data_IF_973463898539
#
_entry.id   IF_973463898539
#
_cell.length_a   1.000
_cell.length_b   1.000
_cell.length_c   1.000
_cell.angle_alpha   90.00
_cell.angle_beta   90.00
_cell.angle_gamma   90.00
#
_symmetry.space_group_name_H-M   'P 1'
#
loop_
_entity.id
_entity.type
_entity.pdbx_description
1 polymer ?
#
# COMPACT_ATOMS: atom_id res chain seq x y z
N UNK A 1 20.29 0.26 0.92
CA UNK A 1 19.09 0.04 1.79
C UNK A 1 18.91 1.54 2.69
N UNK A 2 17.59 1.65 1.97
CA UNK A 2 17.29 3.37 2.98
C UNK A 2 16.60 2.54 3.70
N UNK A 3 16.93 3.60 5.48
CA UNK A 3 16.02 3.49 6.24
C UNK A 3 16.56 4.95 7.23
N UNK A 4 15.38 4.91 8.21
CA UNK A 4 15.57 6.01 9.77
C UNK A 4 17.23 6.13 9.51
N UNK A 5 17.65 7.55 10.09
CA UNK A 5 18.66 7.77 10.84
C UNK A 5 18.72 7.83 11.84
N UNK A 6 19.77 7.81 12.64
CA UNK A 6 19.95 8.34 14.48
C UNK A 6 18.95 9.19 14.66
N UNK A 7 19.24 10.88 13.96
CA UNK A 7 18.59 11.63 14.68
C UNK A 7 16.64 12.05 14.20
N UNK A 8 16.29 10.89 13.45
CA UNK A 8 15.11 10.81 13.09
C UNK A 8 14.79 10.29 14.58
N UNK A 9 15.45 8.92 14.64
CA UNK A 9 14.60 8.27 16.18
C UNK A 9 14.63 8.92 17.27
N UNK A 10 15.30 10.15 17.14
CA UNK A 10 15.28 10.93 18.42
C UNK A 10 14.32 11.66 18.56
N UNK A 11 13.16 11.62 17.67
CA UNK A 11 12.18 12.30 18.21
C UNK A 11 10.66 12.04 17.58
N UNK A 12 11.15 10.65 18.26
CA UNK A 12 9.90 9.71 18.90
C UNK A 12 9.50 9.96 20.44
N UNK A 13 8.57 11.30 20.75
CA UNK A 13 8.79 11.37 22.09
C UNK A 13 7.11 11.53 22.47
N UNK A 14 6.34 11.45 21.86
CA UNK A 14 4.48 11.88 22.31
C UNK A 14 4.10 10.27 21.85
N UNK A 15 3.55 9.38 22.66
CA UNK A 15 2.93 8.76 22.51
C UNK A 15 1.46 8.78 22.77
N UNK A 16 0.42 8.79 21.79
CA UNK A 16 -0.99 8.85 22.25
C UNK A 16 -2.00 7.69 21.38
N UNK A 17 -3.05 7.32 21.63
CA UNK A 17 -3.85 6.33 21.65
C UNK A 17 -4.36 6.51 19.58
N UNK A 18 -4.07 5.59 18.81
CA UNK A 18 -4.77 5.77 17.42
C UNK A 18 -5.94 5.71 17.18
N UNK A 19 -6.74 6.21 18.53
CA UNK A 19 -7.96 6.69 18.21
C UNK A 19 -8.40 8.27 19.15
N UNK A 20 -7.28 8.69 19.26
CA UNK A 20 -7.05 10.01 19.58
C UNK A 20 -7.71 10.99 18.53
N UNK A 21 -7.93 11.99 18.89
CA UNK A 21 -8.14 12.95 18.23
C UNK A 21 -6.64 13.76 17.17
N UNK A 22 -5.67 13.78 17.97
CA UNK A 22 -4.26 13.94 17.26
C UNK A 22 -3.78 12.94 15.99
N UNK A 23 -4.23 11.75 16.31
CA UNK A 23 -4.06 10.83 15.35
C UNK A 23 -4.99 10.76 14.06
N UNK A 24 -6.08 11.05 14.74
CA UNK A 24 -7.38 11.44 13.37
C UNK A 24 -6.41 12.28 12.46
N UNK A 25 -6.16 13.52 12.82
CA UNK A 25 -5.23 14.66 12.33
C UNK A 25 -4.40 14.58 11.18
N UNK A 26 -3.42 13.28 12.74
CA UNK A 26 -2.04 12.76 11.61
C UNK A 26 -2.69 12.04 10.57
N UNK A 27 -3.36 10.79 10.78
CA UNK A 27 -4.08 10.31 9.42
C UNK A 27 -4.27 11.18 8.30
N UNK A 28 -5.07 11.60 8.30
CA UNK A 28 -5.96 12.66 7.22
C UNK A 28 -4.60 13.34 6.75
N UNK A 29 -4.11 14.15 7.38
CA UNK A 29 -2.75 14.91 6.95
C UNK A 29 -1.60 14.21 6.24
N UNK A 30 -1.32 12.97 6.61
CA UNK A 30 -0.55 11.83 5.46
C UNK A 30 -1.23 11.79 4.62
N UNK A 31 -2.71 10.97 4.37
CA UNK A 31 -3.50 10.83 3.51
C UNK A 31 -3.40 12.35 2.36
N UNK A 32 -3.28 13.48 2.37
CA UNK A 32 -3.34 14.63 1.56
C UNK A 32 -2.44 14.56 1.33
N UNK A 33 -1.29 14.77 2.13
CA UNK A 33 1.02 14.72 1.95
C UNK A 33 0.95 13.64 0.71
N UNK A 34 0.78 12.45 1.04
CA UNK A 34 0.80 11.30 0.32
C UNK A 34 0.41 11.07 -1.29
N UNK A 35 -1.12 11.24 -1.08
CA UNK A 35 -1.22 11.93 -2.77
C UNK A 35 -0.81 12.79 -3.61
N UNK A 36 -0.38 14.09 -2.60
CA UNK A 36 0.38 15.27 -3.19
C UNK A 36 1.64 14.73 -3.75
N UNK A 37 2.68 13.85 -2.90
CA UNK A 37 3.81 13.59 -2.88
C UNK A 37 3.58 12.80 -4.33
N UNK A 38 2.84 11.31 -4.61
CA UNK A 38 2.18 10.52 -5.42
C UNK A 38 1.80 11.76 -7.09
N UNK A 39 1.33 13.05 -6.58
CA UNK A 39 0.90 13.31 -7.51
C UNK A 39 -0.88 12.96 -8.31
N UNK A 40 -1.45 12.04 -7.02
CA UNK A 40 -2.47 11.64 -7.46
C UNK A 40 -3.97 12.43 -7.23
N UNK A 41 -4.76 12.34 -8.00
CA UNK A 41 -6.24 13.04 -7.70
C UNK A 41 -6.83 12.82 -6.53
N UNK A 42 -6.87 13.29 -5.51
CA UNK A 42 -7.57 12.88 -4.35
C UNK A 42 -9.21 12.85 -4.58
N UNK A 43 -9.53 13.40 -5.46
CA UNK A 43 -11.05 12.76 -5.94
C UNK A 43 -11.15 11.60 -6.76
N UNK A 44 -9.85 10.85 -7.47
CA UNK A 44 -9.88 9.73 -8.08
C UNK A 44 -9.54 8.37 -7.64
N UNK A 45 -8.44 9.19 -6.33
CA UNK A 45 -8.38 8.10 -5.41
C UNK A 45 -8.21 7.86 -4.18
N UNK A 46 -7.95 7.12 -3.55
CA UNK A 46 -8.30 6.72 -1.76
C UNK A 46 -6.88 6.13 -1.57
N UNK A 47 -6.18 6.47 -0.34
CA UNK A 47 -5.14 6.29 0.34
C UNK A 47 -5.35 5.74 2.02
N UNK A 48 -4.74 4.25 1.51
CA UNK A 48 -5.06 3.43 2.76
C UNK A 48 -3.85 2.92 3.65
N UNK A 49 -3.54 3.04 5.03
CA UNK A 49 -2.02 3.20 5.81
C UNK A 49 -2.43 1.13 6.74
N UNK A 50 -1.64 0.11 6.53
CA UNK A 50 -1.89 -0.69 6.86
C UNK A 50 -0.52 -1.02 7.69
N UNK A 51 -0.84 -1.52 9.06
CA UNK A 51 0.39 -1.51 10.25
C UNK A 51 0.64 -3.17 9.60
N UNK A 52 2.58 -2.87 9.17
CA UNK A 52 3.01 -3.55 8.64
C UNK A 52 4.06 -3.05 7.54
N UNK A 53 4.62 -4.41 6.49
CA UNK A 53 5.36 -4.27 5.66
C UNK A 53 4.43 -3.72 4.47
N UNK A 54 5.29 -3.55 3.82
CA UNK A 54 5.22 -3.30 1.93
C UNK A 54 4.32 -4.60 1.72
N UNK A 55 5.18 -6.01 1.98
CA UNK A 55 4.62 -7.18 1.66
C UNK A 55 3.50 -7.41 1.40
N UNK A 56 3.08 -7.25 3.58
CA UNK A 56 1.83 -7.38 3.91
C UNK A 56 0.95 -6.73 3.38
N UNK A 57 1.28 -5.61 2.80
CA UNK A 57 0.57 -4.71 1.34
C UNK A 57 0.18 -5.68 0.08
N UNK A 58 0.64 -6.00 -0.13
CA UNK A 58 0.74 -6.93 -1.61
C UNK A 58 0.19 -7.46 -0.96
N UNK A 59 0.05 -8.60 -0.02
CA UNK A 59 -0.77 -9.94 0.14
C UNK A 59 -2.15 -9.19 0.94
N UNK A 60 -1.93 -7.94 1.39
CA UNK A 60 -3.56 -7.56 1.62
C UNK A 60 -4.70 -7.77 0.43
N UNK A 61 -3.90 -7.12 -1.20
CA UNK A 61 -4.45 -6.60 -2.17
C UNK A 61 -4.84 -8.13 -2.95
N UNK A 62 -3.88 -9.17 -3.09
CA UNK A 62 -4.37 -10.56 -3.26
C UNK A 62 -5.71 -10.69 -2.70
N UNK A 63 -5.36 -10.96 -1.08
CA UNK A 63 -6.15 -11.24 -0.43
C UNK A 63 -7.88 -10.48 -0.75
N UNK A 64 -7.50 -9.36 -0.99
CA UNK A 64 -8.87 -8.25 -0.77
C UNK A 64 -9.37 -8.64 -2.57
N UNK A 65 -9.14 -8.30 -3.51
CA UNK A 65 -9.45 -8.51 -4.91
C UNK A 65 -10.48 -9.49 -5.20
N UNK A 66 -11.24 -9.31 -5.64
CA UNK A 66 -12.04 -10.28 -5.99
C UNK A 66 -12.42 -11.49 -7.16
N UNK A 67 -11.64 -10.71 -8.05
CA UNK A 67 -10.33 -11.88 -9.73
C UNK A 67 -9.13 -11.74 -9.10
N UNK A 68 -8.87 -13.18 -10.08
CA UNK A 68 -7.34 -13.69 -10.24
C UNK A 68 -6.62 -12.27 -10.03
N UNK A 69 -5.25 -12.18 -9.91
CA UNK A 69 -4.41 -11.21 -9.75
C UNK A 69 -3.06 -12.17 -11.37
N UNK A 70 -2.85 -11.95 -12.39
CA UNK A 70 -2.15 -12.09 -12.67
C UNK A 70 -0.46 -11.53 -12.76
N UNK A 71 0.68 -11.85 -12.72
CA UNK A 71 1.95 -11.49 -12.60
C UNK A 71 2.40 -11.24 -13.97
N UNK A 72 2.88 -10.11 -14.40
CA UNK A 72 3.35 -9.77 -15.45
C UNK A 72 4.57 -8.57 -14.94
N UNK A 73 5.97 -9.00 -16.31
CA UNK A 73 7.05 -8.48 -15.89
C UNK A 73 8.06 -8.93 -16.52
N UNK A 74 9.40 -8.70 -16.38
CA UNK A 74 10.62 -9.44 -16.96
C UNK A 74 11.33 -10.37 -15.81
N UNK A 75 10.62 -10.85 -15.21
CA UNK A 75 11.24 -11.69 -13.97
C UNK A 75 11.94 -11.05 -12.97
N UNK A 76 12.80 -11.93 -11.94
CA UNK A 76 13.14 -11.51 -10.94
C UNK A 76 12.84 -11.85 -9.67
N UNK A 77 13.50 -11.16 -8.71
CA UNK A 77 12.79 -12.49 -7.23
C UNK A 77 11.26 -11.90 -7.17
N UNK A 78 10.72 -10.54 -6.94
CA UNK A 78 9.55 -10.43 -6.56
C UNK A 78 8.62 -10.26 -7.25
N UNK A 79 9.00 -10.69 -8.60
CA UNK A 79 8.28 -11.14 -10.01
C UNK A 79 7.37 -12.80 -9.94
N UNK A 80 8.66 -13.64 -9.27
CA UNK A 80 8.18 -14.91 -8.82
C UNK A 80 8.02 -15.25 -7.60
N UNK A 81 8.42 -14.29 -6.43
CA UNK A 81 7.45 -14.40 -5.26
C UNK A 81 6.02 -13.85 -5.76
N UNK A 82 5.25 -13.35 -6.30
CA UNK A 82 4.01 -12.17 -6.76
C UNK A 82 3.29 -14.03 -7.35
N UNK A 83 4.26 -14.30 -8.16
CA UNK A 83 3.52 -15.22 -8.91
C UNK A 83 3.04 -16.41 -8.39
N UNK A 84 3.85 -16.68 -7.21
CA UNK A 84 3.74 -18.12 -6.25
C UNK A 84 2.70 -18.01 -5.92
N UNK A 85 2.79 -16.21 -5.30
CA UNK A 85 1.12 -15.66 -4.22
C UNK A 85 0.19 -15.89 -5.55
N UNK A 86 0.01 -15.56 -6.78
CA UNK A 86 -0.91 -15.33 -7.27
C UNK A 86 -1.45 -17.36 -7.92
N UNK A 87 -0.76 -17.82 -8.16
CA UNK A 87 -1.20 -19.53 -8.20
C UNK A 87 -1.60 -19.77 -7.01
N UNK A 88 -1.18 -19.23 -5.58
CA UNK A 88 -2.16 -19.68 -4.56
C UNK A 88 -3.65 -19.30 -4.26
N UNK A 89 -4.05 -18.50 -4.94
CA UNK A 89 -5.03 -17.41 -5.51
C UNK A 89 -6.57 -18.43 -5.18
N UNK A 90 -7.47 -18.70 -4.53
CA UNK A 90 -8.60 -19.49 -4.56
C UNK A 90 -9.15 -19.84 -6.11
N UNK A 91 -9.21 -21.03 -6.96
CA UNK A 91 -9.88 -21.26 -8.11
C UNK A 91 -11.42 -20.78 -8.17
N UNK A 92 -11.82 -20.38 -7.15
CA UNK A 92 -13.90 -20.11 -7.45
C UNK A 92 -13.33 -18.46 -7.37
N UNK A 93 -12.81 -18.13 -7.89
CA UNK A 93 -12.96 -16.28 -8.00
C UNK A 93 -13.42 -15.93 -9.35
N UNK A 94 -13.89 -14.92 -9.41
CA UNK A 94 -14.60 -13.98 -10.40
C UNK A 94 -14.22 -14.17 -11.49
N UNK A 95 -14.56 -14.52 -12.87
CA UNK A 95 -14.33 -14.34 -14.22
C UNK A 95 -13.18 -13.07 -14.48
N UNK A 96 -12.17 -13.51 -15.29
CA UNK A 96 -11.19 -12.49 -15.87
C UNK A 96 -9.83 -12.19 -14.40
N UNK A 97 -9.32 -11.27 -15.31
CA UNK A 97 -8.42 -11.25 -14.25
C UNK A 97 -7.67 -9.69 -14.49
N UNK A 98 -6.93 -9.39 -13.19
CA UNK A 98 -5.99 -8.34 -12.91
C UNK A 98 -4.69 -8.01 -13.40
N UNK A 99 -3.81 -7.64 -13.68
CA UNK A 99 -2.47 -7.90 -13.68
C UNK A 99 -1.56 -6.87 -12.78
N UNK A 100 -0.92 -7.65 -11.85
CA UNK A 100 0.12 -7.07 -11.38
C UNK A 100 1.65 -6.88 -11.80
N UNK A 101 2.37 -5.81 -11.50
CA UNK A 101 3.72 -6.16 -11.73
C UNK A 101 4.86 -4.96 -10.81
N UNK A 102 6.01 -5.37 -10.10
CA UNK A 102 6.77 -4.81 -9.65
C UNK A 102 7.73 -4.18 -10.74
N UNK A 103 7.43 -2.42 -10.27
CA UNK A 103 7.74 -1.48 -10.94
C UNK A 103 9.23 -1.33 -11.17
N UNK A 104 10.56 -2.08 -9.95
CA UNK A 104 11.69 -1.47 -10.10
C UNK A 104 11.60 -3.32 -9.05
N UNK A 105 12.43 -3.95 -9.98
CA UNK A 105 12.84 -5.38 -9.72
C UNK A 105 14.27 -5.08 -9.31
N UNK A 106 14.36 -5.08 -7.77
CA UNK A 106 15.66 -5.32 -6.84
C UNK A 106 16.90 -5.91 -6.99
N UNK A 107 16.56 -7.10 -7.64
CA UNK A 107 17.15 -8.28 -7.99
C UNK A 107 18.18 -8.46 -9.13
N UNK A 108 17.92 -7.59 -9.64
CA UNK A 108 18.42 -7.45 -11.19
C UNK A 108 18.19 -5.72 -11.62
N UNK A 109 17.62 -5.10 -11.13
CA UNK A 109 17.83 -3.59 -11.48
C UNK A 109 16.90 -2.95 -12.55
N UNK A 110 15.79 -3.61 -13.12
CA UNK A 110 14.77 -3.80 -14.06
C UNK A 110 13.92 -3.37 -13.55
N UNK A 111 13.43 -2.42 -14.25
CA UNK A 111 12.29 -1.27 -14.36
C UNK A 111 11.10 -1.69 -15.30
N UNK A 112 9.68 -2.04 -15.14
CA UNK A 112 8.94 -2.46 -15.78
C UNK A 112 7.50 -1.43 -15.59
N UNK A 113 6.74 -0.79 -16.62
CA UNK A 113 5.55 -0.33 -16.42
C UNK A 113 4.59 -0.20 -17.60
N UNK A 114 3.42 -0.58 -17.17
CA UNK A 114 1.94 -1.11 -17.89
C UNK A 114 1.04 -0.14 -17.18
N UNK A 115 -0.63 0.67 -17.74
CA UNK A 115 -0.71 1.26 -17.36
C UNK A 115 -2.27 0.34 -16.91
N UNK A 116 -2.88 1.25 -16.05
CA UNK A 116 -4.27 0.43 -15.69
C UNK A 116 -4.14 -0.81 -14.81
N UNK A 117 -3.05 -1.16 -14.23
CA UNK A 117 -2.43 -2.47 -13.54
C UNK A 117 -2.44 -2.18 -12.16
N UNK A 118 -2.51 -3.54 -11.34
CA UNK A 118 -1.75 -3.28 -9.92
C UNK A 118 -0.17 -3.16 -9.81
N UNK A 119 0.33 -2.10 -9.36
CA UNK A 119 1.77 -1.77 -8.93
C UNK A 119 2.08 -1.97 -7.63
N UNK A 120 3.46 -3.35 -7.50
CA UNK A 120 3.92 -2.91 -6.75
C UNK A 120 5.27 -1.85 -6.70
N UNK A 121 4.82 -0.65 -5.98
CA UNK A 121 6.06 0.30 -5.79
C UNK A 121 6.93 0.51 -4.60
N UNK A 122 7.23 -1.10 -4.00
CA UNK A 122 7.63 -1.04 -2.66
C UNK A 122 8.80 -0.10 -2.52
N UNK A 123 9.73 -0.53 -4.00
CA UNK A 123 11.31 -0.08 -3.84
C UNK A 123 11.51 0.95 -4.34
N UNK A 124 10.52 1.77 -5.22
CA UNK A 124 10.49 2.48 -6.87
C UNK A 124 9.95 3.92 -5.94
N UNK A 125 9.26 4.22 -5.36
CA UNK A 125 8.16 5.40 -4.91
C UNK A 125 9.55 5.90 -3.60
N UNK A 126 9.74 7.22 -3.63
CA UNK A 126 8.87 8.38 -4.67
C UNK A 126 10.39 8.24 -5.94
N UNK A 127 10.93 7.69 -5.79
CA UNK A 127 12.12 8.03 -6.96
C UNK A 127 11.91 8.02 -8.13
N UNK A 128 10.56 7.05 -8.25
CA UNK A 128 10.11 6.80 -9.74
C UNK A 128 8.88 7.36 -9.98
N UNK A 129 8.06 7.65 -10.73
CA UNK A 129 6.72 8.85 -11.03
C UNK A 129 5.75 6.99 -11.13
N UNK A 130 4.85 7.58 -10.57
CA UNK A 130 3.65 6.39 -10.26
C UNK A 130 2.62 6.28 -11.86
N UNK A 131 3.09 5.13 -12.17
CA UNK A 131 2.20 4.87 -13.65
C UNK A 131 1.09 5.32 -14.04
N UNK A 132 0.71 5.26 -15.28
CA UNK A 132 -0.78 6.59 -15.79
C UNK A 132 -1.68 5.50 -15.45
N UNK A 133 -2.28 6.07 -14.14
CA UNK A 133 -3.96 5.30 -14.07
C UNK A 133 -3.70 4.09 -13.12
N UNK A 134 -2.67 3.90 -12.68
CA UNK A 134 -2.87 2.72 -11.56
C UNK A 134 -4.09 2.57 -10.60
N UNK A 135 -5.01 1.02 -11.37
CA UNK A 135 -6.06 0.19 -10.22
C UNK A 135 -5.61 0.33 -8.73
N UNK A 136 -4.37 -0.17 -8.14
CA UNK A 136 -3.93 0.00 -6.88
C UNK A 136 -2.39 0.31 -6.59
N UNK A 137 -1.71 0.99 -6.05
CA UNK A 137 -0.11 1.53 -6.39
C UNK A 137 0.14 0.79 -4.61
N UNK A 138 0.71 0.19 -4.61
CA UNK A 138 1.51 -0.09 -2.86
C UNK A 138 2.94 0.50 -2.95
N UNK A 139 3.48 1.03 -1.48
CA UNK A 139 4.61 1.44 -1.49
C UNK A 139 4.54 1.33 0.01
N UNK A 140 5.59 1.51 0.86
CA UNK A 140 6.02 1.29 2.31
C UNK A 140 6.61 2.74 2.66
N UNK A 141 6.83 2.49 3.89
CA UNK A 141 7.33 3.75 4.80
C UNK A 141 8.90 4.07 5.07
N UNK A 142 9.27 2.82 4.32
CA UNK A 142 11.17 2.33 5.21
C UNK A 142 12.03 2.73 3.94
N UNK A 143 11.56 2.43 2.79
CA UNK A 143 12.08 2.12 1.90
C UNK A 143 12.57 3.64 1.18
N UNK A 144 12.10 4.51 0.52
CA UNK A 144 12.74 5.65 -0.34
C UNK A 144 11.71 6.88 0.53
N UNK A 145 11.24 6.63 1.35
CA UNK A 145 10.34 7.86 1.86
C UNK A 145 11.47 7.85 3.00
N UNK A 146 12.22 6.64 3.12
CA UNK A 146 12.64 6.88 4.32
C UNK A 146 12.51 6.45 5.86
N UNK A 147 11.30 6.66 6.12
CA UNK A 147 10.85 6.52 7.35
C UNK A 147 11.06 5.43 8.32
N UNK A 148 10.45 5.12 9.53
CA UNK A 148 10.41 3.56 9.95
C UNK A 148 9.69 3.04 9.42
N UNK A 149 10.35 1.46 9.82
CA UNK A 149 9.06 0.68 9.15
C UNK A 149 7.69 0.25 10.02
N UNK A 150 6.91 -0.63 9.28
CA UNK A 150 5.93 -0.87 10.15
C UNK A 150 4.54 -0.04 9.36
N UNK A 151 4.68 0.46 7.89
CA UNK A 151 3.31 1.03 7.41
C UNK A 151 3.64 0.59 5.91
N UNK A 152 2.35 -0.19 5.97
CA UNK A 152 2.50 -0.44 4.18
C UNK A 152 1.46 0.61 3.78
N UNK A 153 1.58 1.39 2.53
CA UNK A 153 0.53 2.39 2.01
C UNK A 153 0.16 2.01 0.83
N UNK A 154 -1.08 2.29 0.22
CA UNK A 154 -1.97 1.51 -0.41
C UNK A 154 -2.49 2.73 -1.51
N UNK A 155 -2.38 2.91 -2.43
CA UNK A 155 -3.41 4.33 -2.88
C UNK A 155 -4.24 3.25 -4.12
N UNK A 156 -5.66 3.86 -4.00
CA UNK A 156 -6.94 2.73 -4.41
C UNK A 156 -7.38 3.77 -5.79
N UNK A 157 -7.54 3.06 -6.24
CA UNK A 157 -8.37 4.15 -7.76
C UNK A 157 -10.04 3.88 -7.05
N UNK A 158 -10.72 4.76 -6.92
CA UNK A 158 -12.35 4.91 -6.37
C UNK A 158 -12.71 4.17 -6.99
N UNK A 159 -13.48 3.83 -8.44
CA UNK A 159 -13.71 3.09 -9.37
C UNK A 159 -13.40 1.71 -9.15
N UNK A 160 -12.24 1.37 -8.74
CA UNK A 160 -11.59 0.26 -8.60
C UNK A 160 -12.33 -0.59 -6.91
N UNK A 161 -13.17 0.08 -6.27
CA UNK A 161 -13.46 -0.59 -5.01
C UNK A 161 -14.18 -1.54 -5.20
N UNK A 162 -15.24 -1.53 -6.02
CA UNK A 162 -16.27 -2.32 -6.92
C UNK A 162 -15.95 -3.77 -6.95
N UNK A 163 -14.38 -3.98 -7.34
CA UNK A 163 -14.01 -5.15 -7.32
C UNK A 163 -13.23 -5.82 -5.83
N UNK A 164 -13.14 -4.81 -4.88
CA UNK A 164 -12.69 -5.23 -3.51
C UNK A 164 -13.88 -6.23 -2.85
N UNK A 165 -13.47 -7.32 -2.06
CA UNK A 165 -14.29 -7.67 -0.81
C UNK A 165 -15.04 -7.00 0.06
N UNK A 166 -16.07 -7.78 0.80
CA UNK A 166 -17.11 -6.68 1.63
C UNK A 166 -15.91 -6.67 2.96
N UNK A 167 -16.57 -4.91 3.22
CA UNK A 167 -15.72 -5.06 5.11
C UNK A 167 -16.66 -5.80 5.95
N UNK A 168 -17.52 -6.42 5.90
CA UNK A 168 -17.99 -7.54 6.59
C UNK A 168 -17.13 -8.59 6.76
N UNK A 169 -16.26 -9.00 5.78
CA UNK A 169 -14.71 -10.24 6.31
C UNK A 169 -14.04 -9.65 7.07
N UNK A 170 -14.16 -10.31 7.78
CA UNK A 170 -12.94 -10.09 9.46
C UNK A 170 -11.79 -10.67 9.07
N UNK A 171 -11.04 -9.70 8.30
CA UNK A 171 -9.62 -10.12 8.33
C UNK A 171 -8.40 -8.95 8.31
N UNK A 172 -7.57 -8.74 8.83
CA UNK A 172 -5.97 -8.40 8.79
C UNK A 172 -5.62 -7.80 7.54
N UNK A 173 -6.04 -8.44 6.53
CA UNK A 173 -5.69 -8.04 4.62
C UNK A 173 -6.98 -7.69 4.41
N UNK A 174 -7.70 -7.44 4.97
CA UNK A 174 -9.40 -6.61 4.20
C UNK A 174 -9.03 -5.51 4.15
N UNK A 175 -8.44 -5.09 2.35
CA UNK A 175 -8.23 -3.29 2.02
C UNK A 175 -10.02 -2.77 2.52
N UNK A 176 -10.73 -3.14 2.42
CA UNK A 176 -12.10 -2.59 2.24
C UNK A 176 -12.70 -2.29 4.25
N UNK A 177 -11.71 -2.98 4.85
CA UNK A 177 -11.60 -2.52 6.78
C UNK A 177 -11.20 -1.45 6.27
N UNK A 178 -10.16 -1.21 6.10
CA UNK A 178 -8.63 -0.20 5.93
C UNK A 178 -9.85 1.19 5.55
N UNK A 179 -10.39 0.96 4.23
CA UNK A 179 -11.32 2.43 3.46
C UNK A 179 -12.42 2.39 5.12
N UNK A 180 -13.20 1.81 5.40
CA UNK A 180 -14.36 1.94 6.22
C UNK A 180 -13.89 3.12 7.73
N UNK A 181 -12.95 2.56 8.13
CA UNK A 181 -11.94 3.18 9.39
C UNK A 181 -11.21 4.61 8.68
N UNK A 182 -10.16 4.36 7.74
CA UNK A 182 -9.62 5.69 7.27
C UNK A 182 -10.89 6.84 6.56
N UNK A 183 -12.03 6.78 6.38
CA UNK A 183 -12.68 7.92 6.25
C UNK A 183 -12.98 8.44 7.29
N UNK A 184 -12.99 8.29 8.80
CA UNK A 184 -12.94 8.64 9.75
C UNK A 184 -11.34 8.89 10.26
N UNK A 185 -10.25 8.69 9.48
CA UNK A 185 -9.22 8.93 10.03
C UNK A 185 -8.53 7.94 10.83
N UNK A 186 -9.12 6.80 11.30
CA UNK A 186 -8.14 5.48 11.97
C UNK A 186 -8.02 4.21 11.19
N UNK A 187 -8.06 3.53 11.93
CA UNK A 187 -7.56 2.01 11.30
C UNK A 187 -7.82 1.04 11.51
N UNK A 188 -8.24 -0.48 11.28
CA UNK A 188 -9.54 -1.43 11.94
C UNK A 188 -8.76 -1.90 13.29
N UNK A 189 -7.40 -1.67 13.38
CA UNK A 189 -6.66 -2.41 14.17
C UNK A 189 -5.50 -1.58 14.74
N UNK A 190 -5.26 -2.30 15.94
CA UNK A 190 -3.87 -1.03 16.87
C UNK A 190 -2.97 -0.12 16.15
N UNK A 191 -2.76 1.01 15.53
CA UNK A 191 -2.03 1.30 14.51
C UNK A 191 -0.25 1.83 15.23
N UNK A 192 0.40 1.57 14.87
CA UNK A 192 1.77 1.89 15.29
C UNK A 192 1.76 3.32 14.88
N UNK A 193 1.81 4.31 15.82
CA UNK A 193 1.69 5.14 16.04
C UNK A 193 2.91 6.13 15.72
N UNK A 194 4.13 5.81 16.16
CA UNK A 194 5.36 6.13 16.00
C UNK A 194 5.83 6.18 14.74
N UNK A 195 5.50 4.97 14.22
CA UNK A 195 5.58 4.95 12.65
C UNK A 195 4.72 6.14 11.93
N UNK A 196 3.61 6.63 11.97
CA UNK A 196 2.96 7.84 11.14
C UNK A 196 3.55 8.62 12.11
N UNK A 197 3.87 9.04 13.03
CA UNK A 197 4.64 10.57 13.35
C UNK A 197 6.22 10.94 12.30
N UNK A 198 6.66 10.04 12.28
CA UNK A 198 7.82 9.78 11.71
C UNK A 198 8.46 9.78 10.01
N UNK A 199 6.38 9.33 9.38
CA UNK A 199 6.66 9.35 8.52
C UNK A 199 5.95 11.06 7.98
N UNK A 200 5.56 11.96 8.72
CA UNK A 200 5.08 13.24 8.88
C UNK A 200 5.85 14.13 8.37
#
# INVERSE_FOLDING_TARGET
>A
MFGPNTNTLATLVTDFSHRDTKFIQLYKSLQKCMLEIAGLDPYKYDVLFIGGSGTLSIESVFWSVKKPIDVIGNGGLWYEKWTTLSEQQPKNRMLGSHNLYCQLETSNGETFEEPDCIVDGISSFPYYDIPKNPKIFVTCSNKQLGALAGLGIVFIRKTFWEEIQSDKIFSYMNLARYRTYGVIGQTPTTAPVAVFQHLK
#
